data_IF_267157869015
#
_entry.id   IF_267157869015
#
_cell.length_a   1.000
_cell.length_b   1.000
_cell.length_c   1.000
_cell.angle_alpha   90.00
_cell.angle_beta   90.00
_cell.angle_gamma   90.00
#
_symmetry.space_group_name_H-M   'P 1'
#
loop_
_entity.id
_entity.type
_entity.pdbx_description
1 polymer ?
#
# COMPACT_ATOMS: atom_id res chain seq x y z
N UNK A 1 -51.68 50.64 11.64
CA UNK A 1 -53.03 50.95 10.79
C UNK A 1 -52.38 50.11 9.10
N UNK A 2 -53.11 49.06 8.87
CA UNK A 2 -54.71 48.93 9.01
C UNK A 2 -54.59 47.71 8.08
N UNK A 3 -55.61 46.44 8.68
CA UNK A 3 -56.34 45.64 7.80
C UNK A 3 -56.91 46.07 7.13
N UNK A 4 -58.45 45.54 6.12
CA UNK A 4 -58.22 44.27 5.81
C UNK A 4 -59.09 44.22 4.25
N UNK A 5 -59.22 43.01 3.28
CA UNK A 5 -60.25 42.59 2.97
C UNK A 5 -60.41 41.31 2.66
N UNK A 6 -61.44 40.78 2.54
CA UNK A 6 -62.14 39.20 2.71
C UNK A 6 -63.30 39.69 1.11
N UNK A 7 -63.14 38.23 0.55
CA UNK A 7 -64.17 37.90 -0.36
C UNK A 7 -63.90 37.42 -1.40
N UNK A 8 -64.51 35.93 -2.04
CA UNK A 8 -65.44 35.46 -2.09
C UNK A 8 -65.41 34.34 -2.56
N UNK A 9 -66.21 32.61 -1.94
CA UNK A 9 -65.90 31.94 -2.55
C UNK A 9 -67.40 32.00 -3.79
N UNK A 10 -67.35 31.10 -4.74
CA UNK A 10 -68.63 30.52 -5.17
C UNK A 10 -67.92 29.31 -6.50
N UNK A 11 -68.37 27.70 -5.89
CA UNK A 11 -68.48 26.74 -6.38
C UNK A 11 -68.97 26.66 -8.28
N UNK A 12 -68.47 25.87 -8.59
CA UNK A 12 -69.09 25.34 -10.10
C UNK A 12 -68.66 23.45 -9.53
N UNK A 13 -69.93 22.83 -9.85
CA UNK A 13 -69.51 21.36 -9.91
C UNK A 13 -69.09 20.78 -11.12
N UNK A 14 -69.03 19.28 -11.45
CA UNK A 14 -68.88 18.53 -12.18
C UNK A 14 -68.55 18.57 -13.30
N UNK A 15 -67.57 17.89 -14.12
CA UNK A 15 -67.32 16.88 -14.84
C UNK A 15 -66.60 15.67 -14.90
N UNK A 16 -66.86 14.88 -14.19
CA UNK A 16 -66.20 13.16 -14.80
C UNK A 16 -65.89 12.98 -16.24
N UNK A 17 -65.19 13.00 -16.77
CA UNK A 17 -64.87 12.43 -17.53
C UNK A 17 -63.33 11.48 -17.72
N UNK A 18 -63.44 9.99 -18.47
CA UNK A 18 -62.96 8.91 -18.34
C UNK A 18 -61.11 9.21 -18.96
N UNK A 19 -60.28 8.92 -17.61
CA UNK A 19 -59.21 8.87 -18.24
C UNK A 19 -58.72 7.08 -18.46
N UNK A 20 -58.52 6.42 -19.32
CA UNK A 20 -58.41 4.80 -19.70
C UNK A 20 -56.90 4.73 -19.18
N UNK A 21 -56.56 3.63 -19.28
CA UNK A 21 -55.36 2.66 -18.22
C UNK A 21 -54.37 3.77 -19.09
N UNK A 22 -53.24 4.25 -18.61
CA UNK A 22 -51.92 4.73 -19.46
C UNK A 22 -50.98 3.41 -19.32
N UNK A 23 -50.52 3.63 -20.48
CA UNK A 23 -49.89 2.43 -20.24
C UNK A 23 -48.52 2.02 -19.63
N UNK A 24 -48.27 1.09 -19.05
CA UNK A 24 -46.98 1.34 -17.86
C UNK A 24 -45.67 1.05 -19.35
N UNK A 25 -45.34 1.32 -19.64
CA UNK A 25 -43.88 1.80 -20.51
C UNK A 25 -42.55 1.72 -19.10
N UNK A 26 -42.65 2.13 -18.17
CA UNK A 26 -41.83 2.40 -17.84
C UNK A 26 -40.44 1.66 -17.14
N UNK A 27 -40.94 0.06 -16.68
CA UNK A 27 -40.56 -0.75 -15.58
C UNK A 27 -39.26 -1.89 -17.20
N UNK A 28 -39.17 -1.45 -18.27
CA UNK A 28 -38.57 -2.14 -19.48
C UNK A 28 -37.25 -1.37 -19.24
N UNK A 29 -37.05 0.00 -18.91
CA UNK A 29 -35.37 0.46 -19.43
C UNK A 29 -34.95 0.60 -18.32
N UNK A 30 -35.43 0.24 -16.77
CA UNK A 30 -34.14 -0.10 -15.67
C UNK A 30 -33.73 -1.37 -15.71
N UNK A 31 -34.52 -2.71 -15.77
CA UNK A 31 -33.75 -3.67 -15.98
C UNK A 31 -32.61 -3.65 -16.96
N UNK A 32 -32.78 -3.43 -18.05
CA UNK A 32 -32.40 -3.90 -19.20
C UNK A 32 -30.53 -2.84 -18.40
N UNK A 33 -30.50 -1.47 -18.51
CA UNK A 33 -29.66 -1.19 -17.50
C UNK A 33 -28.85 -1.93 -16.95
N UNK A 34 -29.52 -2.10 -15.38
CA UNK A 34 -28.65 -3.19 -14.52
C UNK A 34 -28.27 -4.22 -15.18
N UNK A 35 -28.66 -4.95 -16.16
CA UNK A 35 -27.80 -5.68 -16.84
C UNK A 35 -26.78 -5.47 -17.64
N UNK A 36 -27.01 -4.53 -17.98
CA UNK A 36 -25.68 -4.01 -19.58
C UNK A 36 -24.52 -3.78 -17.73
N UNK A 37 -25.04 -2.80 -17.05
CA UNK A 37 -23.92 -2.21 -15.73
C UNK A 37 -23.48 -3.74 -15.24
N UNK A 38 -23.73 -4.72 -14.76
CA UNK A 38 -23.83 -5.93 -14.52
C UNK A 38 -22.95 -6.60 -15.01
N UNK A 39 -22.88 -6.83 -16.43
CA UNK A 39 -22.47 -7.47 -17.63
C UNK A 39 -21.09 -6.65 -17.86
N UNK A 40 -20.83 -5.55 -17.64
CA UNK A 40 -19.45 -4.65 -17.71
C UNK A 40 -18.65 -4.73 -16.80
N UNK A 41 -19.79 -4.87 -15.27
CA UNK A 41 -18.50 -5.12 -14.04
C UNK A 41 -18.12 -6.33 -14.15
N UNK A 42 -18.64 -7.85 -14.37
CA UNK A 42 -18.23 -8.67 -14.48
C UNK A 42 -16.87 -8.95 -15.55
N UNK A 43 -17.18 -8.06 -17.03
CA UNK A 43 -15.87 -8.19 -18.00
C UNK A 43 -14.88 -7.57 -17.48
N UNK A 44 -14.86 -6.56 -16.79
CA UNK A 44 -13.90 -5.53 -15.53
C UNK A 44 -13.30 -6.39 -14.94
N UNK A 45 -14.10 -6.92 -14.00
CA UNK A 45 -13.15 -7.96 -12.85
C UNK A 45 -12.63 -8.83 -13.45
N UNK A 46 -13.38 -9.48 -14.72
CA UNK A 46 -12.48 -11.14 -15.10
C UNK A 46 -11.64 -10.44 -16.08
N UNK A 47 -10.88 -8.78 -16.35
CA UNK A 47 -10.08 -8.59 -16.95
C UNK A 47 -8.96 -8.20 -15.78
N UNK A 48 -9.85 -7.81 -14.70
CA UNK A 48 -8.28 -7.75 -13.32
C UNK A 48 -8.03 -8.67 -13.23
N UNK A 49 -8.59 -9.74 -12.33
CA UNK A 49 -7.98 -11.17 -12.25
C UNK A 49 -7.50 -11.55 -13.20
N UNK A 50 -7.25 -11.22 -14.43
CA UNK A 50 -6.22 -11.82 -15.50
C UNK A 50 -5.25 -11.13 -15.82
N UNK A 51 -4.91 -9.60 -15.25
CA UNK A 51 -3.95 -8.95 -15.28
C UNK A 51 -2.89 -9.62 -14.07
N UNK A 52 -4.04 -9.58 -12.90
CA UNK A 52 -3.48 -10.25 -11.78
C UNK A 52 -2.39 -11.70 -11.77
N UNK A 53 -3.24 -11.99 -12.71
CA UNK A 53 -2.72 -13.74 -12.82
C UNK A 53 -1.73 -13.72 -13.56
N UNK A 54 -1.04 -13.00 -14.23
CA UNK A 54 0.03 -11.92 -15.56
C UNK A 54 0.87 -12.08 -14.72
N UNK A 55 0.28 -10.90 -13.36
CA UNK A 55 1.28 -10.39 -12.51
C UNK A 55 1.99 -11.03 -11.75
N UNK A 56 1.56 -12.52 -11.40
CA UNK A 56 1.78 -13.62 -10.17
C UNK A 56 3.21 -14.27 -11.00
N UNK A 57 2.03 -14.45 -11.85
CA UNK A 57 3.46 -15.52 -13.51
C UNK A 57 4.74 -14.68 -13.68
N UNK A 58 4.79 -13.43 -13.73
CA UNK A 58 5.55 -12.76 -14.40
C UNK A 58 6.56 -12.50 -13.02
N UNK A 59 5.64 -12.58 -11.56
CA UNK A 59 7.03 -12.71 -10.58
C UNK A 59 7.58 -14.15 -10.33
N UNK A 60 7.02 -15.09 -10.51
CA UNK A 60 7.48 -16.41 -10.56
C UNK A 60 8.75 -16.61 -11.42
N UNK A 61 8.52 -16.26 -12.48
CA UNK A 61 9.46 -16.02 -13.87
C UNK A 61 10.75 -15.29 -13.67
N UNK A 62 10.39 -13.89 -13.44
CA UNK A 62 11.51 -13.10 -12.42
C UNK A 62 12.57 -13.65 -11.75
N UNK A 63 11.51 -14.32 -10.88
CA UNK A 63 12.08 -14.93 -9.39
C UNK A 63 13.07 -16.04 -9.81
N UNK A 64 12.79 -17.03 -10.82
CA UNK A 64 13.11 -17.86 -11.35
C UNK A 64 14.52 -17.94 -12.22
N UNK A 65 14.69 -17.17 -13.22
CA UNK A 65 15.50 -16.99 -14.13
C UNK A 65 16.15 -15.24 -14.35
N UNK A 66 15.77 -14.32 -13.17
CA UNK A 66 16.08 -13.14 -13.50
C UNK A 66 15.28 -12.34 -14.60
N UNK A 67 15.50 -11.11 -14.52
CA UNK A 67 15.27 -10.03 -15.43
C UNK A 67 15.50 -10.17 -16.66
N UNK A 68 16.69 -10.51 -16.93
CA UNK A 68 17.65 -10.05 -18.56
C UNK A 68 16.95 -11.74 -19.28
N UNK A 69 17.07 -13.10 -18.30
CA UNK A 69 16.95 -13.91 -19.12
C UNK A 69 15.12 -14.07 -19.10
N UNK A 70 14.38 -13.97 -18.48
CA UNK A 70 12.56 -14.02 -18.85
C UNK A 70 12.18 -13.48 -19.93
N UNK A 71 10.94 -14.44 -20.20
CA UNK A 71 10.17 -13.93 -21.50
C UNK A 71 9.11 -13.71 -21.33
N UNK A 72 8.38 -12.92 -21.95
CA UNK A 72 7.11 -12.65 -21.90
C UNK A 72 6.14 -14.05 -22.18
N UNK A 73 6.74 -14.72 -23.44
CA UNK A 73 6.21 -15.67 -23.70
C UNK A 73 5.74 -17.20 -22.64
N UNK A 74 7.19 -17.09 -21.88
CA UNK A 74 6.59 -17.97 -20.51
C UNK A 74 6.13 -17.48 -19.64
N UNK A 75 6.24 -15.87 -19.29
CA UNK A 75 5.05 -15.88 -18.42
C UNK A 75 3.91 -15.62 -19.03
N UNK A 76 3.24 -15.68 -20.38
CA UNK A 76 1.89 -15.93 -21.25
C UNK A 76 1.41 -17.56 -20.46
N UNK A 77 2.71 -18.48 -20.91
CA UNK A 77 2.70 -19.98 -20.70
C UNK A 77 2.19 -20.25 -18.87
N UNK A 78 2.55 -19.64 -18.08
CA UNK A 78 2.58 -19.67 -16.94
C UNK A 78 1.39 -18.93 -16.43
N UNK A 79 0.87 -17.80 -17.10
CA UNK A 79 -0.21 -17.68 -16.67
C UNK A 79 -1.76 -17.94 -16.72
N UNK A 80 -1.44 -18.87 -17.77
CA UNK A 80 -2.48 -19.72 -18.21
C UNK A 80 -3.24 -19.02 -19.64
N UNK A 81 -2.63 -18.41 -19.88
CA UNK A 81 -3.40 -17.11 -21.27
C UNK A 81 -2.03 -17.19 -22.96
N UNK A 82 -2.98 -17.22 -23.90
CA UNK A 82 -2.30 -16.72 -25.43
C UNK A 82 -1.20 -15.90 -25.19
N UNK A 83 -0.51 -15.77 -25.81
CA UNK A 83 0.83 -15.09 -25.97
C UNK A 83 0.51 -13.64 -26.74
N UNK A 84 -0.49 -13.35 -27.24
CA UNK A 84 -1.57 -12.03 -27.88
C UNK A 84 -2.07 -11.08 -27.08
N UNK A 85 -2.55 -12.29 -25.94
CA UNK A 85 -2.83 -11.52 -24.87
C UNK A 85 -2.46 -11.25 -23.85
N UNK A 86 -0.68 -10.85 -23.73
CA UNK A 86 -0.04 -10.79 -22.68
C UNK A 86 0.33 -9.28 -23.08
N UNK A 87 0.59 -8.73 -24.50
CA UNK A 87 0.53 -7.69 -25.47
C UNK A 87 -0.64 -6.81 -25.49
N UNK A 88 -1.69 -7.09 -24.88
CA UNK A 88 -3.20 -6.00 -24.56
C UNK A 88 -2.71 -5.93 -23.29
N UNK A 89 -1.81 -5.84 -22.59
CA UNK A 89 -1.58 -5.57 -21.40
C UNK A 89 -0.72 -4.83 -20.84
N UNK A 90 0.35 -5.71 -22.04
CA UNK A 90 1.98 -5.16 -20.94
C UNK A 90 2.65 -5.08 -22.68
N UNK A 91 3.36 -3.43 -22.81
CA UNK A 91 4.16 -3.38 -24.18
C UNK A 91 5.21 -4.18 -24.10
N UNK A 92 6.21 -4.11 -23.35
CA UNK A 92 7.17 -5.11 -22.69
C UNK A 92 7.53 -5.87 -21.57
N UNK A 93 8.53 -6.28 -21.31
CA UNK A 93 9.08 -6.64 -20.16
C UNK A 93 9.45 -5.87 -19.40
N UNK A 94 9.56 -4.58 -19.99
CA UNK A 94 9.78 -3.71 -18.72
C UNK A 94 8.66 -2.72 -18.00
N UNK A 95 7.60 -2.59 -19.01
CA UNK A 95 6.23 -2.32 -18.47
C UNK A 95 5.66 -3.39 -17.99
N UNK A 96 5.67 -4.40 -18.04
CA UNK A 96 5.33 -5.49 -16.97
C UNK A 96 5.91 -5.34 -15.78
N UNK A 97 7.22 -5.32 -15.83
CA UNK A 97 8.04 -5.33 -14.21
C UNK A 97 7.27 -4.37 -13.56
N UNK A 98 7.71 -2.39 -14.07
CA UNK A 98 7.04 -1.60 -13.70
C UNK A 98 5.77 -1.70 -13.07
N UNK A 99 4.49 -2.15 -13.40
CA UNK A 99 3.05 -2.59 -13.26
C UNK A 99 3.61 -3.74 -12.38
N UNK A 100 4.34 -4.72 -12.47
CA UNK A 100 4.52 -5.51 -11.34
C UNK A 100 5.06 -4.68 -9.63
N UNK A 101 6.03 -3.88 -9.76
CA UNK A 101 6.22 -3.31 -8.85
C UNK A 101 5.34 -2.16 -8.26
N UNK A 102 4.48 -1.59 -9.11
CA UNK A 102 3.06 -0.88 -8.83
C UNK A 102 2.01 -1.60 -7.95
N UNK A 103 1.77 -2.87 -8.66
CA UNK A 103 0.63 -3.44 -8.11
C UNK A 103 1.14 -4.14 -6.71
N UNK A 104 2.61 -4.47 -6.20
CA UNK A 104 2.75 -5.06 -5.46
C UNK A 104 3.41 -4.11 -3.81
N UNK A 105 3.98 -3.11 -4.21
CA UNK A 105 4.64 -2.16 -3.62
C UNK A 105 4.06 -0.91 -3.57
N UNK A 106 3.08 -0.24 -3.92
CA UNK A 106 2.67 1.31 -4.10
C UNK A 106 1.50 0.89 -2.70
N UNK A 107 0.44 0.33 -2.53
CA UNK A 107 -0.16 -0.32 -1.46
C UNK A 107 0.34 -0.26 -0.02
N UNK A 108 2.01 -0.84 -0.29
CA UNK A 108 2.34 -1.10 1.13
C UNK A 108 2.97 0.23 1.15
N UNK A 109 3.27 1.06 0.02
CA UNK A 109 3.88 2.27 1.00
C UNK A 109 2.74 3.25 1.40
N UNK A 110 1.71 3.18 0.63
CA UNK A 110 0.11 4.09 1.12
C UNK A 110 0.27 3.37 2.88
N UNK A 111 0.14 2.48 3.36
CA UNK A 111 -0.14 1.96 4.54
C UNK A 111 0.89 2.34 5.44
N UNK A 112 2.12 2.22 4.76
CA UNK A 112 3.43 3.13 5.36
C UNK A 112 3.01 4.87 5.54
N UNK A 113 2.99 5.30 4.79
CA UNK A 113 2.40 7.08 4.72
C UNK A 113 1.21 7.17 5.66
N UNK A 114 0.63 6.33 5.42
CA UNK A 114 -0.74 6.36 6.46
C UNK A 114 -0.03 6.39 7.97
N UNK A 115 0.78 5.57 7.99
CA UNK A 115 1.09 5.18 9.51
C UNK A 115 1.78 6.56 10.28
N UNK A 116 3.09 6.62 8.77
CA UNK A 116 3.81 7.92 9.74
C UNK A 116 3.03 9.35 9.54
N UNK A 117 1.74 9.07 9.06
CA UNK A 117 1.09 10.59 9.44
C UNK A 117 0.08 10.99 10.13
N UNK A 118 0.55 9.74 11.40
CA UNK A 118 -0.46 9.74 12.49
C UNK A 118 -0.33 10.77 13.48
N UNK A 119 1.09 11.31 13.96
CA UNK A 119 1.36 12.32 14.57
C UNK A 119 1.73 11.88 15.87
N UNK A 120 1.50 10.39 15.99
CA UNK A 120 1.61 9.58 17.87
C UNK A 120 3.48 9.52 17.94
N UNK A 121 3.59 9.33 18.83
CA UNK A 121 5.35 8.83 19.20
C UNK A 121 5.65 8.32 18.74
N UNK A 122 7.58 8.41 17.91
CA UNK A 122 7.94 7.89 16.77
C UNK A 122 8.15 6.51 17.32
N UNK A 123 8.01 5.90 18.50
CA UNK A 123 8.15 4.71 18.90
C UNK A 123 7.32 3.53 18.56
N UNK A 124 6.02 4.22 18.55
CA UNK A 124 4.75 3.79 18.32
C UNK A 124 4.11 3.79 16.76
N UNK A 125 4.71 4.54 16.00
CA UNK A 125 5.08 4.99 14.53
C UNK A 125 5.86 3.35 14.13
N UNK A 126 6.94 3.13 14.65
CA UNK A 126 7.65 2.65 14.21
C UNK A 126 7.41 0.97 14.36
N UNK A 127 6.99 0.65 15.55
CA UNK A 127 6.07 -0.60 16.16
C UNK A 127 5.22 -0.63 15.52
N UNK A 128 4.33 0.24 14.69
CA UNK A 128 3.24 -0.03 13.46
C UNK A 128 4.07 -0.56 12.19
N UNK A 129 5.16 0.30 11.66
CA UNK A 129 5.90 0.18 10.88
C UNK A 129 6.40 -1.49 10.57
N UNK A 130 6.69 -2.19 11.74
CA UNK A 130 7.32 -3.64 11.89
C UNK A 130 6.17 -4.56 11.63
N UNK A 131 5.00 -4.29 12.13
CA UNK A 131 3.58 -5.08 12.08
C UNK A 131 3.16 -5.19 10.42
N UNK A 132 3.32 -3.54 9.65
CA UNK A 132 3.21 -3.74 8.70
C UNK A 132 4.15 -4.44 7.51
N UNK A 133 5.60 -4.42 7.95
CA UNK A 133 6.38 -4.34 6.82
C UNK A 133 6.51 -6.40 7.00
N UNK A 134 6.41 -6.94 8.52
CA UNK A 134 6.46 -8.13 8.63
C UNK A 134 4.91 -8.94 8.06
N UNK A 135 4.07 -8.40 7.67
CA UNK A 135 2.97 -8.98 7.36
C UNK A 135 2.89 -8.46 6.13
N UNK A 136 2.80 -7.40 5.67
CA UNK A 136 2.69 -7.34 4.24
C UNK A 136 3.70 -7.27 2.99
N UNK A 137 4.86 -7.05 3.50
CA UNK A 137 6.03 -7.79 2.91
C UNK A 137 6.76 -9.41 3.12
N UNK A 138 7.58 -8.95 4.02
CA UNK A 138 8.15 -10.13 4.68
C UNK A 138 6.93 -11.71 4.33
N UNK A 139 5.87 -11.38 5.00
CA UNK A 139 5.32 -12.47 5.28
C UNK A 139 4.60 -12.62 3.99
N UNK A 140 4.78 -11.99 2.97
CA UNK A 140 3.99 -12.27 1.30
C UNK A 140 5.07 -12.36 0.38
N UNK A 141 4.46 -12.93 -0.73
CA UNK A 141 5.55 -12.77 -2.07
C UNK A 141 6.52 -11.68 -2.33
N UNK A 142 5.67 -10.50 -1.93
CA UNK A 142 6.39 -8.48 -2.22
C UNK A 142 7.84 -8.76 -1.60
N UNK A 143 8.17 -9.41 -0.53
CA UNK A 143 9.89 -10.31 -0.43
C UNK A 143 10.78 -10.21 -1.77
N UNK A 144 10.36 -11.18 -2.48
CA UNK A 144 10.57 -11.64 -3.66
C UNK A 144 11.09 -10.15 -4.87
N UNK A 145 10.06 -8.78 -4.69
CA UNK A 145 10.29 -7.87 -5.75
C UNK A 145 11.21 -7.34 -4.94
N UNK A 146 11.74 -7.15 -3.91
CA UNK A 146 12.81 -6.40 -3.44
C UNK A 146 14.00 -7.16 -3.34
N UNK A 147 13.74 -8.65 -3.47
CA UNK A 147 14.97 -9.08 -4.05
C UNK A 147 15.35 -9.27 -5.26
N UNK A 148 14.24 -9.09 -5.95
CA UNK A 148 14.94 -8.92 -7.24
C UNK A 148 15.30 -7.50 -7.78
N UNK A 149 14.93 -6.54 -7.00
CA UNK A 149 16.03 -4.68 -7.38
C UNK A 149 17.25 -4.97 -6.47
N UNK A 150 17.27 -5.90 -5.44
CA UNK A 150 18.72 -5.70 -5.04
C UNK A 150 19.74 -7.00 -5.66
N UNK A 151 19.14 -7.67 -6.85
CA UNK A 151 20.13 -8.61 -7.67
C UNK A 151 20.23 -7.77 -9.06
N UNK A 152 18.94 -7.66 -9.66
CA UNK A 152 19.18 -6.62 -11.21
C UNK A 152 18.78 -5.42 -10.91
N UNK A 153 18.66 -4.52 -9.95
CA UNK A 153 18.69 -2.95 -10.15
C UNK A 153 20.31 -2.54 -10.53
N UNK A 154 21.28 -3.13 -10.55
CA UNK A 154 22.87 -2.65 -10.68
C UNK A 154 23.02 -3.20 -12.19
N UNK A 155 22.22 -3.97 -12.84
CA UNK A 155 22.25 -4.05 -14.19
C UNK A 155 21.05 -3.24 -14.92
N UNK A 156 20.11 -3.09 -14.74
CA UNK A 156 18.77 -2.66 -14.98
C UNK A 156 18.70 -1.18 -14.51
N UNK A 157 19.57 -0.39 -14.59
CA UNK A 157 19.03 1.11 -13.61
C UNK A 157 18.00 1.83 -14.07
N UNK A 158 17.16 1.59 -15.34
CA UNK A 158 16.06 2.19 -15.26
C UNK A 158 14.95 1.48 -14.25
N UNK A 159 14.91 0.27 -14.09
CA UNK A 159 14.28 -0.43 -13.21
C UNK A 159 14.56 0.51 -11.70
N UNK A 160 16.14 0.08 -11.58
CA UNK A 160 15.95 0.65 -10.16
C UNK A 160 15.88 2.39 -10.22
N UNK A 161 15.94 3.06 -11.05
CA UNK A 161 14.80 4.46 -11.29
C UNK A 161 13.93 4.88 -10.67
N UNK A 162 13.23 3.64 -11.47
CA UNK A 162 11.87 3.54 -11.55
C UNK A 162 10.89 2.75 -10.18
N UNK A 163 11.91 2.29 -9.52
CA UNK A 163 11.83 1.62 -8.16
C UNK A 163 12.09 2.76 -7.17
N UNK A 164 12.91 3.35 -7.28
CA UNK A 164 13.23 4.82 -6.27
C UNK A 164 12.33 5.66 -6.59
N UNK A 165 11.83 5.77 -7.88
CA UNK A 165 10.51 7.15 -7.83
C UNK A 165 9.34 6.78 -7.21
N UNK A 166 8.83 5.41 -7.64
CA UNK A 166 7.67 5.03 -7.38
C UNK A 166 7.00 4.46 -6.02
N UNK A 167 8.73 3.69 -5.17
CA UNK A 167 8.35 3.18 -4.00
C UNK A 167 9.54 3.92 -2.62
N UNK A 168 10.82 4.34 -3.20
CA UNK A 168 11.67 4.35 -2.06
C UNK A 168 11.40 6.29 -1.63
N UNK A 169 11.57 6.88 -3.09
CA UNK A 169 10.96 8.20 -2.71
C UNK A 169 10.18 8.90 -2.09
N UNK A 170 9.24 8.43 -2.19
CA UNK A 170 7.35 8.91 -1.27
C UNK A 170 8.01 8.29 0.29
N UNK A 171 8.21 6.83 0.28
CA UNK A 171 8.37 6.55 2.03
C UNK A 171 9.87 7.18 2.21
N UNK A 172 11.18 7.44 1.61
CA UNK A 172 12.02 8.29 2.30
C UNK A 172 11.53 10.07 2.58
N UNK A 173 10.28 10.42 1.83
CA UNK A 173 9.80 11.57 2.30
C UNK A 173 9.14 11.75 3.22
N UNK A 174 8.15 10.81 3.34
CA UNK A 174 6.96 10.54 4.75
C UNK A 174 8.03 10.80 5.71
N UNK A 175 9.20 9.53 5.99
CA UNK A 175 9.85 9.30 7.22
C UNK A 175 10.62 10.42 7.27
N UNK A 176 11.65 11.28 6.41
CA UNK A 176 12.04 12.65 6.78
C UNK A 176 10.99 13.53 7.19
N UNK A 177 9.75 13.48 7.22
CA UNK A 177 9.17 14.16 8.10
C UNK A 177 8.61 14.05 9.16
N UNK A 178 8.11 12.62 9.47
CA UNK A 178 8.48 12.35 10.43
C UNK A 178 9.36 12.41 11.57
N UNK A 179 10.84 12.59 11.52
CA UNK A 179 11.76 12.01 11.94
C UNK A 179 11.95 13.48 12.19
N UNK A 180 12.33 14.29 11.56
CA UNK A 180 12.14 16.13 11.82
C UNK A 180 11.49 16.29 13.15
N UNK A 181 9.68 15.77 13.03
CA UNK A 181 9.11 16.39 13.82
C UNK A 181 9.72 15.48 15.22
N UNK A 182 10.18 14.48 14.94
CA UNK A 182 10.00 13.28 16.26
C UNK A 182 11.28 13.91 17.06
N UNK A 183 12.58 14.62 16.38
CA UNK A 183 13.67 14.50 16.76
C UNK A 183 13.07 16.62 17.55
N UNK A 184 12.28 17.38 16.77
CA UNK A 184 11.86 18.54 17.48
C UNK A 184 11.26 18.50 18.62
N UNK A 185 10.24 17.25 18.90
CA UNK A 185 9.75 16.86 20.21
C UNK A 185 11.18 16.89 20.93
N UNK A 186 11.89 16.06 20.73
CA UNK A 186 12.94 15.48 22.05
C UNK A 186 12.42 14.48 21.78
N UNK A 187 12.41 13.12 20.93
CA UNK A 187 11.77 11.98 20.94
C UNK A 187 13.26 11.24 20.09
N UNK A 188 14.21 11.97 19.69
CA UNK A 188 15.29 11.49 19.10
C UNK A 188 16.53 11.99 19.67
N UNK A 189 17.82 11.29 20.54
CA UNK A 189 18.72 11.80 21.06
C UNK A 189 19.80 12.04 20.25
N UNK A 190 19.51 12.01 18.57
CA UNK A 190 20.93 12.97 17.78
C UNK A 190 19.93 13.00 16.96
N UNK A 191 20.38 13.82 15.50
CA UNK A 191 20.11 14.08 14.34
C UNK A 191 20.39 12.74 13.30
N UNK A 192 20.51 11.63 13.90
CA UNK A 192 21.55 10.67 13.12
C UNK A 192 20.23 10.16 11.80
N UNK A 193 18.71 10.08 12.48
CA UNK A 193 17.95 8.96 11.72
C UNK A 193 17.15 10.51 11.20
N UNK A 194 16.89 11.65 11.04
CA UNK A 194 16.78 12.60 10.18
C UNK A 194 17.86 12.58 9.12
N UNK A 195 19.15 12.57 9.27
CA UNK A 195 20.23 11.96 8.32
C UNK A 195 19.86 11.74 7.83
N UNK A 196 19.96 10.46 8.05
CA UNK A 196 19.97 8.66 7.21
C UNK A 196 18.54 8.04 8.08
N UNK A 197 17.32 8.26 6.62
CA UNK A 197 16.35 7.57 7.27
C UNK A 197 16.34 6.56 7.36
N UNK A 198 16.94 6.12 5.96
CA UNK A 198 17.85 4.16 5.47
C UNK A 198 17.45 3.64 7.04
N UNK A 199 17.77 4.08 8.02
CA UNK A 199 18.72 3.20 8.83
C UNK A 199 17.04 2.72 9.59
N UNK A 200 16.06 3.50 9.98
CA UNK A 200 14.65 2.48 10.41
C UNK A 200 14.59 1.35 9.23
N UNK A 201 14.62 1.42 8.13
CA UNK A 201 14.54 -0.08 7.28
C UNK A 201 15.49 -1.04 6.94
N UNK A 202 16.42 -1.06 7.71
CA UNK A 202 18.03 -1.65 7.33
C UNK A 202 17.55 -2.99 8.23
N UNK A 203 17.04 -3.41 9.25
CA UNK A 203 16.66 -4.44 9.48
C UNK A 203 15.79 -4.96 8.52
N UNK A 204 14.87 -4.68 7.72
CA UNK A 204 14.23 -5.27 7.39
C UNK A 204 14.63 -5.61 5.82
N UNK A 205 16.00 -5.15 4.92
CA UNK A 205 16.44 -5.10 4.06
C UNK A 205 17.39 -6.51 5.05
N UNK A 206 17.71 -6.45 5.87
CA UNK A 206 19.00 -7.42 6.35
C UNK A 206 18.07 -8.57 6.44
N UNK A 207 16.54 -9.01 6.88
CA UNK A 207 15.27 -10.06 6.85
C UNK A 207 15.52 -10.54 5.52
N UNK A 208 15.00 -9.79 4.64
CA UNK A 208 15.12 -10.45 3.25
C UNK A 208 15.88 -11.18 2.48
N UNK A 209 17.27 -10.31 2.96
CA UNK A 209 18.53 -11.30 2.36
C UNK A 209 18.87 -12.02 3.45
N UNK A 210 18.87 -12.24 4.60
CA UNK A 210 19.11 -13.37 5.48
C UNK A 210 18.15 -14.74 4.82
N UNK A 211 16.97 -14.63 5.19
CA UNK A 211 15.72 -15.51 4.65
C UNK A 211 16.08 -16.09 3.00
N UNK A 212 16.83 -15.02 2.31
CA UNK A 212 16.62 -15.68 0.99
C UNK A 212 17.99 -17.17 0.90
N UNK A 213 18.79 -16.32 1.98
CA UNK A 213 20.72 -17.20 1.60
C UNK A 213 20.60 -18.58 2.83
N UNK A 214 20.08 -18.01 4.30
CA UNK A 214 20.35 -18.62 5.06
C UNK A 214 19.32 -19.29 5.97
N UNK A 215 17.84 -18.96 5.64
CA UNK A 215 16.76 -19.63 6.67
C UNK A 215 16.72 -21.21 6.74
N UNK A 216 17.32 -21.72 5.48
CA UNK A 216 17.46 -23.46 5.95
C UNK A 216 18.32 -23.76 7.16
N UNK A 217 19.55 -22.78 6.99
CA UNK A 217 20.33 -23.01 8.47
C UNK A 217 20.14 -22.71 10.03
N UNK A 218 19.80 -21.10 9.77
CA UNK A 218 19.35 -20.14 10.91
C UNK A 218 18.27 -19.69 10.48
N UNK A 219 17.19 -20.11 10.79
CA UNK A 219 15.66 -19.55 11.08
C UNK A 219 15.75 -18.28 11.47
N UNK A 220 15.38 -17.17 10.72
CA UNK A 220 15.56 -15.84 11.68
C UNK A 220 14.23 -15.27 12.22
N UNK A 221 13.81 -14.80 13.24
CA UNK A 221 12.80 -14.70 13.89
C UNK A 221 12.82 -12.80 13.79
N UNK A 222 12.68 -12.52 12.88
CA UNK A 222 12.30 -11.45 12.26
C UNK A 222 11.65 -10.22 13.21
N UNK A 223 10.52 -10.84 13.34
CA UNK A 223 9.89 -9.84 14.80
C UNK A 223 10.60 -9.18 15.72
N UNK A 224 11.28 -10.34 16.23
CA UNK A 224 12.24 -10.09 17.39
C UNK A 224 13.66 -9.56 17.24
N UNK A 225 13.83 -9.56 16.22
CA UNK A 225 15.50 -9.01 15.44
C UNK A 225 15.05 -7.86 15.44
N UNK A 226 13.68 -6.85 14.83
CA UNK A 226 13.34 -5.71 14.59
C UNK A 226 13.32 -5.10 15.58
N UNK A 227 12.45 -5.68 16.64
CA UNK A 227 12.38 -5.25 18.49
C UNK A 227 13.52 -4.60 18.87
N UNK A 228 14.94 -5.89 18.80
CA UNK A 228 15.88 -5.24 19.23
C UNK A 228 16.64 -4.51 18.61
N UNK A 229 16.53 -4.16 17.52
CA UNK A 229 17.28 -2.80 16.89
C UNK A 229 16.44 -1.63 17.22
N UNK A 230 15.11 -1.33 17.29
CA UNK A 230 14.61 -0.35 17.70
C UNK A 230 15.02 -0.23 19.21
N UNK A 231 15.03 -1.05 19.82
CA UNK A 231 15.40 -0.86 21.51
C UNK A 231 16.73 -0.33 21.47
N UNK A 232 17.52 -0.91 20.82
CA UNK A 232 19.14 -0.34 20.59
C UNK A 232 19.37 1.09 20.24
N UNK A 233 18.16 1.75 19.24
CA UNK A 233 18.26 2.87 18.76
C UNK A 233 17.46 3.95 19.56
N UNK A 234 16.40 3.14 20.33
CA UNK A 234 15.70 4.72 21.05
C UNK A 234 15.99 4.09 22.88
N UNK A 235 16.70 3.66 23.38
CA UNK A 235 16.44 2.97 24.46
C UNK A 235 15.63 1.82 25.14
N UNK A 236 16.04 0.88 25.98
CA UNK A 236 15.00 -0.08 26.14
C UNK A 236 13.73 1.07 27.25
N UNK A 237 12.41 0.15 26.61
CA UNK A 237 11.42 1.30 27.50
C UNK A 237 11.75 1.14 28.83
N UNK A 238 12.26 1.79 29.44
CA UNK A 238 12.00 1.88 31.15
C UNK A 238 13.70 2.57 31.65
N UNK A 239 14.08 2.77 31.37
CA UNK A 239 15.43 3.25 31.85
C UNK A 239 15.49 4.71 31.97
N UNK A 240 14.80 5.29 31.64
CA UNK A 240 14.80 7.35 31.80
C UNK A 240 14.05 7.61 33.34
N UNK A 241 13.39 6.66 34.10
CA UNK A 241 12.31 7.36 35.45
C UNK A 241 13.53 6.96 37.13
N UNK A 242 14.84 6.41 36.92
CA UNK A 242 14.90 6.02 38.15
C UNK A 242 16.27 6.95 38.55
N UNK A 243 17.13 7.86 37.88
CA UNK A 243 18.19 8.46 38.37
C UNK A 243 17.91 9.86 38.60
N UNK A 244 16.63 10.38 39.05
CA UNK A 244 16.27 11.94 39.36
C UNK A 244 15.96 11.56 41.16
N UNK A 245 16.26 10.63 42.09
CA UNK A 245 16.01 10.95 43.66
C UNK A 245 16.52 10.26 44.51
N UNK A 246 17.61 10.81 44.92
CA UNK A 246 18.42 10.64 45.93
C UNK A 246 20.02 11.29 45.76
N UNK A 247 19.56 12.61 46.25
CA UNK A 247 20.91 13.21 46.84
C UNK A 247 20.08 14.61 47.18
N UNK A 248 19.44 14.66 48.55
CA UNK A 248 19.31 15.34 49.35
C UNK A 248 18.84 15.32 50.94
N UNK A 249 20.25 14.99 51.51
CA UNK A 249 19.63 14.78 53.01
C UNK A 249 20.43 13.96 53.51
N UNK A 250 21.87 15.03 54.19
CA UNK A 250 22.08 14.94 55.53
C UNK A 250 23.45 15.46 55.66
N UNK A 251 22.77 17.21 56.27
CA UNK A 251 23.77 17.88 56.70
C UNK A 251 23.62 17.80 57.97
N UNK A 252 23.97 17.32 59.53
CA UNK A 252 23.74 18.24 60.29
C UNK A 252 25.19 17.31 61.15
#
# INVERSE_FOLDING_TARGET
MAKPAKRQAKAAVARVDKIGPGRTGGRRAGRSGVIAASRQNARAAKAAARRDAILEAALDEFSAKGFATARLDDVAKRAGVAKGTIYLYFADKESLFQELIRAKMVPVVGSLELALATGLPLRTIVEQAVEIFVREVFGTRRRQVIRLMISEGPRFPALAEFYYREVLSRLLKALRGTLRQAHARGELGSDALVRFPMLLGAPGIIAIVWSGLFDRFEPLDVRAMMRAHFDTLFGAAGASGASGASSAGRAT
#
